data_IF_624361455649
#
_entry.id   IF_624361455649
#
_cell.length_a   1.000
_cell.length_b   1.000
_cell.length_c   1.000
_cell.angle_alpha   90.00
_cell.angle_beta   90.00
_cell.angle_gamma   90.00
#
_symmetry.space_group_name_H-M   'P 1'
#
loop_
_entity.id
_entity.type
_entity.pdbx_description
1 polymer ?
#
# COMPACT_ATOMS: atom_id res chain seq x y z
N UNK A 1 -24.27 -14.67 36.90
CA UNK A 1 -23.11 -13.46 36.86
C UNK A 1 -23.03 -13.15 35.57
N UNK A 2 -23.84 -11.99 35.23
CA UNK A 2 -23.75 -11.29 33.35
C UNK A 2 -22.98 -10.37 33.50
N UNK A 3 -21.77 -10.27 32.84
CA UNK A 3 -20.69 -9.66 32.29
C UNK A 3 -21.28 -8.50 31.43
N UNK A 4 -21.29 -7.30 32.02
CA UNK A 4 -21.82 -6.03 31.32
C UNK A 4 -20.51 -5.99 30.42
N UNK A 5 -21.18 -6.38 29.11
CA UNK A 5 -20.10 -5.62 27.62
C UNK A 5 -20.78 -4.05 27.55
N UNK A 6 -19.35 -3.33 28.37
CA UNK A 6 -19.21 -1.93 27.65
C UNK A 6 -19.14 -1.69 26.20
N UNK A 7 -20.08 -1.52 25.39
CA UNK A 7 -19.90 -1.21 23.96
C UNK A 7 -19.83 0.29 24.10
N UNK A 8 -18.88 1.20 24.72
CA UNK A 8 -18.95 2.77 23.99
C UNK A 8 -19.22 3.01 22.86
N UNK A 9 -20.09 3.58 22.25
CA UNK A 9 -20.57 3.72 20.88
C UNK A 9 -20.51 4.92 20.86
N UNK A 10 -19.18 5.75 20.91
CA UNK A 10 -19.37 6.65 21.01
C UNK A 10 -20.01 7.63 19.17
N UNK A 11 -21.02 8.51 19.64
CA UNK A 11 -22.05 8.66 18.63
C UNK A 11 -21.59 10.15 18.53
N UNK A 12 -20.65 10.95 17.73
CA UNK A 12 -19.75 11.99 17.45
C UNK A 12 -20.43 13.18 16.40
N UNK A 13 -21.26 13.82 17.65
CA UNK A 13 -22.69 14.90 16.95
C UNK A 13 -22.01 15.58 15.32
N UNK A 14 -23.25 16.09 14.67
CA UNK A 14 -23.35 16.66 14.05
C UNK A 14 -22.96 18.30 14.16
N UNK A 15 -21.50 18.88 13.71
CA UNK A 15 -21.33 19.84 13.89
C UNK A 15 -21.96 20.77 12.60
N UNK A 16 -22.96 21.71 11.97
CA UNK A 16 -23.44 22.64 11.62
C UNK A 16 -22.34 23.48 11.07
N UNK A 17 -21.67 23.74 10.07
CA UNK A 17 -21.11 25.01 9.61
C UNK A 17 -22.09 25.48 8.56
N UNK A 18 -22.57 26.40 8.68
CA UNK A 18 -23.15 27.46 7.30
C UNK A 18 -22.19 28.68 6.95
N UNK A 19 -21.41 28.50 6.45
CA UNK A 19 -20.42 29.41 5.92
C UNK A 19 -20.77 29.63 4.16
N UNK A 20 -21.34 30.17 3.46
CA UNK A 20 -21.77 30.09 1.91
C UNK A 20 -20.43 31.09 1.82
N UNK A 21 -19.26 30.51 1.13
CA UNK A 21 -18.44 31.24 0.19
C UNK A 21 -17.34 29.74 0.23
N UNK A 22 -17.54 28.44 0.22
CA UNK A 22 -16.55 27.58 0.23
C UNK A 22 -16.88 26.80 -0.47
N UNK A 23 -16.22 26.47 -2.03
CA UNK A 23 -16.97 25.84 -2.82
C UNK A 23 -16.76 23.80 -2.78
N UNK A 24 -16.31 24.32 -1.46
CA UNK A 24 -15.70 22.63 -0.88
C UNK A 24 -16.00 22.53 0.72
N UNK A 25 -16.39 21.79 0.72
CA UNK A 25 -16.43 21.39 2.48
C UNK A 25 -15.36 20.72 3.52
N UNK A 26 -14.97 20.91 4.13
CA UNK A 26 -13.52 20.98 5.04
C UNK A 26 -13.79 20.12 6.16
N UNK A 27 -13.07 19.14 6.44
CA UNK A 27 -13.19 18.23 7.54
C UNK A 27 -11.94 17.99 8.03
N UNK A 28 -11.78 17.84 9.72
CA UNK A 28 -10.05 17.36 10.19
C UNK A 28 -10.94 16.57 11.39
N UNK A 29 -10.77 15.54 11.89
CA UNK A 29 -10.99 14.79 12.53
C UNK A 29 -9.58 14.06 13.14
N UNK A 30 -9.41 13.51 14.41
CA UNK A 30 -8.56 12.81 15.08
C UNK A 30 -9.39 11.54 15.68
N UNK A 31 -9.11 10.25 15.74
CA UNK A 31 -9.40 9.11 16.71
C UNK A 31 -8.87 9.29 18.00
N UNK A 32 -9.04 9.26 18.88
CA UNK A 32 -8.11 8.66 20.12
C UNK A 32 -8.62 7.29 21.11
N UNK A 33 -7.81 6.57 21.10
CA UNK A 33 -8.10 5.57 21.77
C UNK A 33 -6.62 4.96 23.07
N UNK A 34 -6.81 5.06 24.05
CA UNK A 34 -6.08 4.39 24.92
C UNK A 34 -5.86 3.00 25.07
N UNK A 35 -4.83 2.49 25.36
CA UNK A 35 -4.87 1.09 25.31
C UNK A 35 -4.75 0.16 24.12
N UNK A 36 -5.35 0.26 22.82
CA UNK A 36 -5.57 -0.02 21.64
C UNK A 36 -3.70 -0.18 21.56
N UNK A 37 -3.93 -1.59 20.92
CA UNK A 37 -2.64 -1.97 20.29
C UNK A 37 -2.13 -2.50 19.02
N UNK A 38 -3.95 -2.91 18.61
CA UNK A 38 -3.66 -3.41 16.96
C UNK A 38 -4.90 -2.72 16.53
N UNK A 39 -5.20 -2.82 15.00
CA UNK A 39 -5.67 -1.65 14.69
C UNK A 39 -6.14 -1.87 13.11
N UNK A 40 -7.28 -3.21 12.91
CA UNK A 40 -7.34 -3.14 11.28
C UNK A 40 -7.98 -1.54 10.97
N UNK A 41 -7.50 -1.09 9.87
CA UNK A 41 -7.78 0.44 8.76
C UNK A 41 -8.55 -0.69 7.80
N UNK A 42 -9.35 0.08 7.39
CA UNK A 42 -10.03 -0.36 6.21
C UNK A 42 -10.79 1.32 5.23
N UNK A 43 -9.90 1.18 4.01
CA UNK A 43 -10.21 2.45 4.03
C UNK A 43 -11.02 2.43 2.19
N UNK A 44 -11.82 3.05 1.76
CA UNK A 44 -12.39 2.90 0.60
C UNK A 44 -12.16 3.69 -0.27
N UNK A 45 -11.88 4.34 -0.93
CA UNK A 45 -11.69 5.52 -1.62
C UNK A 45 -11.84 5.64 -3.27
N UNK A 46 -12.88 6.00 -3.52
CA UNK A 46 -13.34 6.09 -4.71
C UNK A 46 -12.64 6.56 -5.70
N UNK A 47 -13.13 7.96 -5.86
CA UNK A 47 -12.79 9.11 -6.49
C UNK A 47 -11.72 10.00 -6.25
N UNK A 48 -10.92 10.62 -6.33
CA UNK A 48 -10.07 11.79 -5.52
C UNK A 48 -8.58 12.08 -5.65
N UNK A 49 -7.92 12.55 -5.13
CA UNK A 49 -6.58 12.56 -4.53
C UNK A 49 -6.17 12.20 -2.95
N UNK A 50 -5.85 11.05 -2.73
CA UNK A 50 -5.50 10.45 -1.37
C UNK A 50 -3.94 10.76 -0.79
N UNK A 51 -3.76 11.04 0.26
CA UNK A 51 -2.36 11.00 0.66
C UNK A 51 -2.38 10.30 2.59
N UNK A 52 -1.37 9.14 2.58
CA UNK A 52 -1.73 8.79 4.02
C UNK A 52 0.32 8.62 4.45
N UNK A 53 0.48 9.00 5.75
CA UNK A 53 1.39 9.39 6.31
C UNK A 53 1.62 8.67 7.87
N UNK A 54 2.75 9.04 8.79
CA UNK A 54 2.49 8.61 9.88
C UNK A 54 2.33 9.53 10.67
N UNK A 55 1.86 9.39 12.18
CA UNK A 55 1.60 10.46 13.48
C UNK A 55 2.75 10.76 13.82
N UNK A 56 3.07 11.69 13.87
CA UNK A 56 4.66 12.02 14.97
C UNK A 56 4.47 12.96 16.42
N UNK A 57 4.46 12.15 17.69
CA UNK A 57 4.41 12.55 18.67
C UNK A 57 3.06 12.76 19.41
N UNK A 58 1.94 11.90 19.11
CA UNK A 58 0.71 12.12 19.94
C UNK A 58 0.02 10.47 20.07
N UNK A 59 0.60 10.25 21.53
CA UNK A 59 0.17 9.45 22.58
C UNK A 59 -1.03 9.38 22.82
N UNK A 60 -1.44 8.26 22.58
CA UNK A 60 -3.18 7.80 22.29
C UNK A 60 -3.85 7.79 21.82
N UNK A 61 -3.49 8.66 20.58
CA UNK A 61 -4.48 8.49 18.90
C UNK A 61 -3.84 7.35 18.08
N UNK A 62 -5.24 7.36 17.08
CA UNK A 62 -5.04 6.14 16.47
C UNK A 62 -4.48 6.84 15.20
N UNK A 63 -5.61 7.87 15.00
CA UNK A 63 -5.47 8.13 13.60
C UNK A 63 -5.47 9.62 13.59
N UNK A 64 -5.46 10.61 12.19
CA UNK A 64 -5.78 12.56 12.51
C UNK A 64 -6.01 11.77 10.48
N UNK A 65 -7.55 12.60 10.24
CA UNK A 65 -7.56 12.52 8.49
C UNK A 65 -7.88 14.33 8.64
N UNK A 66 -7.97 15.16 7.72
CA UNK A 66 -8.34 16.02 7.32
C UNK A 66 -8.54 15.78 5.75
N UNK A 67 -9.80 16.61 5.33
CA UNK A 67 -10.18 16.58 3.72
C UNK A 67 -10.79 17.92 3.23
N UNK A 68 -10.86 18.17 1.89
CA UNK A 68 -11.80 18.94 1.10
C UNK A 68 -12.73 18.21 0.08
N UNK A 69 -13.87 18.00 -0.22
CA UNK A 69 -14.66 17.63 -0.87
C UNK A 69 -16.12 18.58 -1.15
N UNK A 70 -16.31 18.39 -2.75
CA UNK A 70 -17.49 18.68 -2.68
C UNK A 70 -18.92 18.03 -2.18
N UNK A 71 -19.36 18.27 -1.87
CA UNK A 71 -20.90 17.59 -0.72
C UNK A 71 -21.73 17.50 -1.89
N UNK A 72 -21.55 18.04 -2.95
CA UNK A 72 -22.82 17.70 -4.21
C UNK A 72 -22.45 16.89 -4.97
N UNK A 73 -21.45 16.41 -4.72
CA UNK A 73 -20.92 14.73 -5.69
C UNK A 73 -20.45 13.95 -5.06
N UNK A 74 -19.31 14.17 -4.15
CA UNK A 74 -18.90 12.95 -2.66
C UNK A 74 -19.90 12.88 -1.33
N UNK A 75 -20.05 11.70 -1.10
CA UNK A 75 -20.45 11.38 0.46
C UNK A 75 -19.07 11.09 0.99
N UNK A 76 -18.82 10.84 2.38
CA UNK A 76 -17.73 10.49 2.96
C UNK A 76 -18.57 10.00 4.44
N UNK A 77 -17.77 8.75 4.96
CA UNK A 77 -18.24 8.35 6.43
C UNK A 77 -16.94 7.99 6.67
N UNK A 78 -17.15 7.64 7.94
CA UNK A 78 -15.83 7.42 9.07
C UNK A 78 -16.60 6.35 10.37
N UNK A 79 -16.00 5.34 11.00
CA UNK A 79 -16.43 4.79 12.16
C UNK A 79 -14.90 4.57 12.28
N UNK A 80 -15.04 4.25 13.61
CA UNK A 80 -13.92 4.08 14.67
C UNK A 80 -14.69 2.96 16.05
N UNK A 81 -14.51 1.35 16.03
CA UNK A 81 -14.51 0.72 17.01
C UNK A 81 -13.37 0.13 17.82
N UNK A 82 -13.26 0.07 18.89
CA UNK A 82 -12.77 -0.83 19.92
C UNK A 82 -13.08 -1.61 20.72
N UNK A 83 -12.41 -3.19 21.24
CA UNK A 83 -12.68 -4.27 22.10
C UNK A 83 -11.37 -4.27 22.88
N UNK A 84 -11.39 -3.94 24.09
CA UNK A 84 -9.95 -4.30 25.24
C UNK A 84 -8.55 -3.07 23.90
N UNK A 85 -8.24 -3.93 23.16
CA UNK A 85 -6.67 -3.97 22.75
C UNK A 85 -6.61 -3.87 21.11
N UNK A 86 -7.73 -4.18 20.52
CA UNK A 86 -8.02 -4.29 19.35
C UNK A 86 -9.30 -3.20 19.02
N UNK A 87 -9.04 -2.46 17.50
CA UNK A 87 -9.50 -1.55 17.29
C UNK A 87 -10.04 -1.68 15.44
N UNK A 88 -11.17 -1.04 14.87
CA UNK A 88 -11.02 -1.19 13.74
C UNK A 88 -11.31 0.22 13.30
N UNK A 89 -10.75 0.87 12.92
CA UNK A 89 -11.03 1.95 11.81
C UNK A 89 -11.64 1.45 10.27
N UNK A 90 -12.66 2.45 9.76
CA UNK A 90 -13.20 2.51 8.60
C UNK A 90 -13.14 3.95 7.80
N UNK A 91 -12.99 3.98 6.77
CA UNK A 91 -13.40 5.74 5.87
C UNK A 91 -13.60 5.16 4.43
N UNK A 92 -15.06 5.46 4.23
CA UNK A 92 -15.51 5.50 2.85
C UNK A 92 -15.53 7.03 2.31
N UNK A 93 -15.14 7.08 1.07
CA UNK A 93 -15.19 7.89 0.57
C UNK A 93 -15.41 7.81 -1.22
N UNK A 94 -17.20 7.67 -1.43
CA UNK A 94 -17.98 7.64 -2.29
C UNK A 94 -18.23 8.60 -3.22
N UNK A 95 -18.67 8.29 -4.41
CA UNK A 95 -19.24 9.20 -5.68
C UNK A 95 -20.50 9.00 -5.73
N UNK A 96 -21.51 9.85 -5.28
CA UNK A 96 -22.79 9.39 -5.19
C UNK A 96 -23.56 9.95 -6.14
N UNK A 97 -23.16 11.14 -7.14
CA UNK A 97 -23.73 12.42 -8.08
C UNK A 97 -22.83 12.33 -8.84
N UNK A 98 -23.56 11.68 -10.24
CA UNK A 98 -22.55 11.22 -11.35
C UNK A 98 -23.07 12.10 -12.26
N UNK A 99 -23.80 13.26 -12.04
CA UNK A 99 -24.09 14.40 -12.76
C UNK A 99 -22.96 15.47 -13.87
N UNK A 100 -22.61 14.86 -14.87
CA UNK A 100 -21.54 15.59 -15.37
C UNK A 100 -20.43 14.80 -15.56
N UNK A 101 -18.93 16.02 -16.35
CA UNK A 101 -17.97 15.25 -16.14
C UNK A 101 -16.88 15.01 -14.78
N UNK A 102 -16.78 14.22 -14.21
CA UNK A 102 -16.42 13.97 -13.41
C UNK A 102 -14.40 14.34 -13.37
N UNK A 103 -14.12 14.96 -12.95
CA UNK A 103 -12.89 15.33 -12.80
C UNK A 103 -11.41 14.29 -12.01
N UNK A 104 -11.23 13.86 -12.66
CA UNK A 104 -10.55 12.87 -12.31
C UNK A 104 -8.57 13.71 -11.40
N UNK A 105 -8.59 14.47 -11.68
CA UNK A 105 -7.58 15.61 -11.22
C UNK A 105 -7.50 15.45 -9.65
N UNK A 106 -8.66 15.34 -9.03
CA UNK A 106 -8.54 15.10 -7.43
C UNK A 106 -9.11 16.27 -6.51
N UNK A 107 -8.95 17.14 -7.55
CA UNK A 107 -9.48 19.08 -6.79
C UNK A 107 -10.42 18.89 -5.80
N UNK A 108 -11.53 17.93 -6.09
CA UNK A 108 -13.13 18.20 -5.79
C UNK A 108 -13.15 17.08 -4.76
N UNK A 109 -12.31 16.31 -4.39
CA UNK A 109 -12.13 15.40 -3.60
C UNK A 109 -10.85 14.89 -2.70
N UNK A 110 -9.98 15.43 -1.95
CA UNK A 110 -8.63 15.36 -1.23
C UNK A 110 -8.80 15.17 0.67
N UNK A 111 -8.62 14.09 0.27
CA UNK A 111 -8.16 13.14 1.92
C UNK A 111 -6.43 12.80 1.71
N UNK A 112 -6.26 13.34 3.22
CA UNK A 112 -5.09 13.08 4.31
C UNK A 112 -5.60 12.25 5.15
N UNK A 113 -4.56 11.52 5.42
CA UNK A 113 -4.41 10.20 6.78
C UNK A 113 -3.09 9.97 7.18
N UNK A 114 -3.39 10.33 8.49
CA UNK A 114 -1.46 10.01 9.41
C UNK A 114 -2.66 9.16 10.29
N UNK A 115 -1.66 7.86 10.32
CA UNK A 115 -1.60 6.93 11.46
C UNK A 115 -0.60 6.49 12.70
N UNK A 116 -0.82 6.18 13.70
CA UNK A 116 -0.19 6.11 14.81
C UNK A 116 0.81 4.64 14.35
N UNK A 117 2.55 5.08 15.09
CA UNK A 117 3.50 4.17 14.49
C UNK A 117 3.51 3.30 15.77
N UNK A 118 2.76 3.41 17.23
CA UNK A 118 2.52 2.59 18.69
C UNK A 118 1.67 1.50 18.58
N UNK A 119 0.57 1.61 17.50
CA UNK A 119 0.02 -0.02 17.07
C UNK A 119 0.18 -0.30 15.77
N UNK A 120 0.27 -2.05 15.93
CA UNK A 120 0.27 -2.24 14.42
C UNK A 120 -0.95 -2.30 13.54
N UNK A 121 -0.77 -2.19 12.81
CA UNK A 121 -1.75 -1.63 11.88
C UNK A 121 -1.78 -2.37 10.72
N UNK A 122 -3.02 -2.69 10.55
CA UNK A 122 -2.83 -3.73 9.34
C UNK A 122 -4.34 -3.37 8.47
N UNK A 123 -3.80 -3.06 6.99
CA UNK A 123 -4.64 -1.73 6.21
C UNK A 123 -4.89 -2.92 5.13
N UNK A 124 -6.53 -2.70 4.59
CA UNK A 124 -7.03 -3.02 3.57
C UNK A 124 -7.23 -1.77 2.69
N UNK A 125 -7.01 -1.59 1.96
CA UNK A 125 -6.94 -0.15 1.08
C UNK A 125 -7.67 -0.63 -0.45
N UNK A 126 -9.42 -0.29 -0.46
CA UNK A 126 -9.41 0.02 -2.17
C UNK A 126 -9.23 1.25 -2.79
N UNK A 127 -8.68 1.44 -4.03
CA UNK A 127 -8.87 2.73 -4.41
C UNK A 127 -9.25 2.51 -5.84
N UNK A 128 -10.54 2.92 -5.87
CA UNK A 128 -10.71 3.52 -7.32
C UNK A 128 -9.76 3.63 -8.40
N UNK A 129 -10.47 5.19 -8.83
CA UNK A 129 -10.01 5.90 -10.05
C UNK A 129 -9.56 7.54 -9.39
N UNK A 130 -8.09 7.23 -8.88
CA UNK A 130 -7.74 8.50 -7.84
C UNK A 130 -6.30 8.53 -8.51
N UNK A 131 -5.45 9.67 -7.84
CA UNK A 131 -4.10 9.78 -7.81
C UNK A 131 -3.48 9.28 -6.19
N UNK A 132 -3.17 8.79 -5.71
CA UNK A 132 -2.44 8.31 -4.49
C UNK A 132 -0.75 8.25 -4.13
N UNK A 133 -0.94 8.94 -2.95
CA UNK A 133 0.96 8.15 -2.51
C UNK A 133 0.66 8.05 -0.95
N UNK A 134 1.07 6.81 -0.75
CA UNK A 134 1.01 6.30 0.42
C UNK A 134 2.39 5.94 1.36
N UNK A 135 2.75 6.95 2.43
CA UNK A 135 4.18 6.21 3.18
C UNK A 135 3.90 5.36 4.09
N UNK A 136 4.48 4.42 4.39
CA UNK A 136 4.01 3.64 4.96
C UNK A 136 5.34 3.46 6.07
N UNK A 137 6.22 4.27 5.84
CA UNK A 137 7.63 4.50 6.50
C UNK A 137 7.28 4.31 8.23
N UNK A 138 8.30 3.68 9.08
CA UNK A 138 8.18 4.32 10.44
C UNK A 138 6.92 3.87 11.56
N UNK A 139 5.82 3.25 10.64
CA UNK A 139 4.44 2.44 10.91
C UNK A 139 4.86 1.21 11.25
N UNK A 140 3.90 0.33 12.27
CA UNK A 140 3.78 -0.98 12.60
C UNK A 140 2.97 -1.47 11.87
N UNK A 141 3.34 -2.28 10.90
CA UNK A 141 2.46 -2.92 10.14
C UNK A 141 3.15 -4.15 9.40
N UNK A 142 1.77 -4.81 10.03
CA UNK A 142 1.78 -6.42 10.04
C UNK A 142 1.45 -7.30 8.91
N UNK A 143 0.39 -6.32 7.89
CA UNK A 143 -0.18 -6.98 7.11
C UNK A 143 -0.97 -5.58 6.30
N UNK A 144 -0.68 -6.20 4.91
CA UNK A 144 -1.12 -5.26 4.04
C UNK A 144 -1.53 -5.31 2.68
N UNK A 145 -2.94 -5.04 2.57
CA UNK A 145 -3.65 -5.31 1.19
C UNK A 145 -3.90 -4.15 0.41
N UNK A 146 -3.50 -3.48 -0.85
CA UNK A 146 -4.28 -2.51 -1.46
C UNK A 146 -4.93 -3.35 -2.75
N UNK A 147 -5.98 -3.14 -3.55
CA UNK A 147 -6.98 -3.05 -4.35
C UNK A 147 -6.81 -1.74 -4.98
N UNK A 148 -6.36 -2.03 -6.25
CA UNK A 148 -6.14 -0.06 -7.45
C UNK A 148 -7.06 -0.83 -8.49
N UNK A 149 -7.85 0.39 -9.07
CA UNK A 149 -8.10 0.23 -10.13
C UNK A 149 -7.51 1.04 -10.95
N UNK A 150 -7.85 2.26 -11.44
CA UNK A 150 -7.67 2.93 -12.60
C UNK A 150 -6.82 4.36 -11.76
N UNK A 151 -6.02 4.16 -11.52
CA UNK A 151 -4.74 5.12 -11.13
C UNK A 151 -3.58 5.92 -11.19
N UNK A 152 -3.00 6.42 -10.77
CA UNK A 152 -1.61 6.66 -10.53
C UNK A 152 -1.08 6.80 -9.13
N UNK A 153 -0.53 5.65 -8.41
CA UNK A 153 -0.08 5.37 -7.46
C UNK A 153 1.54 5.10 -7.14
N UNK A 154 1.66 5.70 -5.60
CA UNK A 154 3.13 5.73 -5.28
C UNK A 154 2.80 4.93 -3.62
N UNK A 155 3.42 4.18 -3.88
CA UNK A 155 3.31 3.43 -2.43
C UNK A 155 4.91 3.66 -1.61
N UNK A 156 5.84 4.13 -1.00
CA UNK A 156 6.61 4.29 -0.07
C UNK A 156 6.80 3.76 0.90
N UNK A 157 7.67 3.15 1.25
CA UNK A 157 8.51 2.85 2.83
C UNK A 157 9.69 3.58 3.24
N UNK A 158 9.60 4.92 3.32
CA UNK A 158 10.21 5.77 3.18
C UNK A 158 11.46 5.54 4.55
N UNK A 159 10.88 4.65 5.70
CA UNK A 159 11.94 4.57 6.35
C UNK A 159 11.82 3.12 6.61
N UNK A 160 12.42 2.17 7.70
CA UNK A 160 11.97 1.02 8.20
C UNK A 160 10.84 0.74 8.63
N UNK A 161 9.83 -0.13 8.84
CA UNK A 161 8.82 -0.51 9.14
C UNK A 161 9.29 -1.20 10.60
N UNK A 162 8.41 -0.81 11.86
CA UNK A 162 9.14 -1.47 13.07
C UNK A 162 9.17 -2.84 13.02
N UNK A 163 7.92 -3.51 12.33
CA UNK A 163 7.96 -5.01 12.73
C UNK A 163 7.96 -5.70 11.15
N UNK A 164 7.81 -6.92 11.64
CA UNK A 164 7.96 -7.62 10.50
C UNK A 164 6.33 -7.75 9.63
N UNK A 165 6.44 -7.45 8.43
CA UNK A 165 5.07 -7.45 7.45
C UNK A 165 4.89 -8.82 7.36
N UNK A 166 4.17 -9.21 7.04
CA UNK A 166 4.04 -11.05 7.24
C UNK A 166 3.09 -11.15 5.75
N UNK A 167 2.28 -10.46 5.28
CA UNK A 167 1.38 -10.29 3.97
C UNK A 167 1.55 -9.44 2.83
N UNK A 168 2.29 -8.56 1.70
CA UNK A 168 2.17 -7.67 1.40
C UNK A 168 1.43 -7.75 -0.24
N UNK A 169 0.25 -7.46 -0.18
CA UNK A 169 -0.79 -7.67 -1.02
C UNK A 169 -1.41 -6.95 -2.34
N UNK A 170 -1.00 -6.48 -2.93
CA UNK A 170 -1.45 -5.64 -4.40
C UNK A 170 -2.19 -6.26 -5.33
N UNK A 171 -3.09 -6.04 -5.82
CA UNK A 171 -4.14 -6.03 -6.93
C UNK A 171 -3.75 -4.84 -7.63
N UNK A 172 -3.37 -4.85 -8.91
CA UNK A 172 -3.37 -3.69 -9.45
C UNK A 172 -4.18 -3.73 -11.39
N UNK A 173 -4.85 -2.69 -11.31
CA UNK A 173 -5.65 -2.95 -12.09
C UNK A 173 -5.57 -2.35 -13.61
N UNK A 174 -5.45 -1.51 -13.64
CA UNK A 174 -5.52 -0.75 -15.03
C UNK A 174 -4.54 0.72 -14.41
N UNK A 175 -3.31 1.00 -14.17
CA UNK A 175 -2.40 1.82 -13.17
C UNK A 175 -1.42 2.23 -13.46
N UNK A 176 -0.85 3.15 -13.77
CA UNK A 176 0.49 3.52 -13.27
C UNK A 176 0.84 3.09 -11.68
N UNK A 177 2.17 2.27 -11.36
CA UNK A 177 2.49 2.34 -9.89
C UNK A 177 3.78 2.30 -9.48
N UNK A 178 4.17 2.35 -8.71
CA UNK A 178 5.47 2.86 -8.13
C UNK A 178 5.12 2.40 -6.94
N UNK A 179 6.07 1.64 -6.45
CA UNK A 179 6.51 1.20 -4.88
C UNK A 179 8.14 1.05 -5.10
N UNK A 180 8.16 2.05 -3.39
CA UNK A 180 9.44 2.66 -3.23
C UNK A 180 10.15 2.02 -2.11
N UNK A 181 11.68 1.95 -2.04
CA UNK A 181 12.30 1.09 -0.97
C UNK A 181 11.28 0.01 -0.16
N UNK A 182 11.36 -1.04 -0.51
CA UNK A 182 10.48 -2.53 -0.22
C UNK A 182 11.44 -2.75 1.15
N UNK A 183 12.74 -2.71 0.65
CA UNK A 183 13.89 -3.65 1.81
C UNK A 183 13.56 -2.70 2.79
N UNK A 184 13.11 -1.69 3.14
CA UNK A 184 12.29 -1.04 4.13
C UNK A 184 10.89 -1.63 4.86
N UNK A 185 10.15 -2.20 4.04
CA UNK A 185 8.70 -2.42 4.73
C UNK A 185 9.14 -3.79 5.36
N UNK A 186 9.94 -5.08 5.55
CA UNK A 186 10.43 -6.15 5.84
C UNK A 186 9.27 -7.19 5.73
N UNK A 187 9.26 -7.08 4.52
CA UNK A 187 7.77 -7.88 3.94
C UNK A 187 8.50 -9.30 4.03
N UNK A 188 7.54 -10.48 4.14
CA UNK A 188 8.22 -12.02 4.11
C UNK A 188 7.31 -12.67 3.04
N UNK A 189 6.33 -12.10 2.66
CA UNK A 189 6.32 -12.53 0.97
C UNK A 189 5.23 -10.80 0.45
N UNK A 190 5.53 -10.87 -0.72
CA UNK A 190 4.91 -10.40 -1.73
C UNK A 190 4.29 -10.79 -2.57
N UNK A 191 2.82 -10.43 -2.95
CA UNK A 191 1.95 -10.89 -4.10
C UNK A 191 1.38 -10.14 -4.47
N UNK A 192 2.10 -9.44 -5.83
CA UNK A 192 1.88 -8.87 -6.95
C UNK A 192 1.11 -8.67 -8.30
N UNK A 193 -0.23 -8.26 -8.44
CA UNK A 193 -0.89 -9.01 -9.33
C UNK A 193 -1.04 -7.35 -10.51
N UNK A 194 -0.70 -7.61 -11.27
CA UNK A 194 -0.54 -6.26 -12.29
C UNK A 194 -1.60 -6.46 -13.65
N UNK A 195 -2.52 -5.87 -13.63
CA UNK A 195 -3.44 -6.19 -15.23
C UNK A 195 -3.04 -5.17 -16.28
N UNK A 196 -3.21 -4.37 -16.19
CA UNK A 196 -2.84 -3.35 -17.57
C UNK A 196 -2.01 -1.83 -16.98
N UNK A 197 -0.57 -1.71 -17.53
CA UNK A 197 -0.09 -0.59 -17.20
C UNK A 197 1.30 -0.98 -17.24
N UNK A 198 1.83 0.08 -16.11
CA UNK A 198 3.56 0.66 -15.79
C UNK A 198 4.14 -0.19 -14.54
N UNK A 199 4.66 -0.46 -14.32
CA UNK A 199 4.77 -0.97 -12.72
C UNK A 199 6.10 -0.72 -12.62
N UNK A 200 6.63 -0.32 -11.48
CA UNK A 200 8.03 -0.04 -10.34
C UNK A 200 7.92 -0.67 -9.03
N UNK A 201 8.32 -1.40 -9.02
CA UNK A 201 8.99 -2.36 -7.82
C UNK A 201 11.02 -2.21 -7.22
N UNK A 202 10.69 -1.18 -6.17
CA UNK A 202 12.17 -0.97 -5.95
C UNK A 202 12.70 -1.65 -4.36
N UNK A 203 13.11 -2.35 -4.72
CA UNK A 203 13.48 -3.53 -3.18
C UNK A 203 14.68 -3.03 -2.69
N UNK A 204 15.28 -1.92 -3.26
CA UNK A 204 16.35 -1.13 -2.22
C UNK A 204 15.61 -0.75 -0.63
N UNK A 205 16.84 -0.24 0.05
CA UNK A 205 16.07 0.06 1.56
C UNK A 205 16.67 -0.78 2.41
N UNK A 206 16.55 -0.48 3.69
CA UNK A 206 17.41 -1.93 5.01
C UNK A 206 17.12 -3.45 4.60
N UNK A 207 17.56 -4.01 3.71
CA UNK A 207 17.10 -5.39 2.91
C UNK A 207 18.22 -6.51 3.78
N UNK A 208 18.00 -6.57 5.22
CA UNK A 208 18.38 -7.25 6.16
C UNK A 208 17.95 -8.79 6.22
N UNK A 209 16.74 -9.01 5.27
CA UNK A 209 16.04 -10.39 5.57
C UNK A 209 15.82 -10.99 4.87
N UNK A 210 15.10 -12.69 4.90
CA UNK A 210 14.68 -13.55 3.93
C UNK A 210 13.06 -13.20 3.67
N UNK A 211 12.95 -12.89 2.05
CA UNK A 211 11.60 -12.63 1.51
C UNK A 211 10.97 -13.07 -0.21
N UNK A 212 10.28 -13.68 -0.25
CA UNK A 212 9.75 -14.24 -1.44
C UNK A 212 8.50 -12.93 -2.33
N UNK A 213 8.49 -13.08 -3.35
CA UNK A 213 7.71 -11.86 -4.00
C UNK A 213 7.33 -12.91 -5.68
N UNK A 214 6.17 -12.69 -5.50
CA UNK A 214 5.50 -13.55 -6.91
C UNK A 214 5.13 -12.21 -7.30
N UNK A 215 5.37 -12.19 -8.80
CA UNK A 215 4.61 -11.06 -9.66
C UNK A 215 4.22 -11.59 -10.94
N UNK A 216 2.94 -11.24 -10.92
CA UNK A 216 2.16 -11.90 -12.02
C UNK A 216 1.48 -10.03 -12.56
N UNK A 217 2.33 -10.23 -14.02
CA UNK A 217 2.15 -8.95 -14.81
C UNK A 217 1.56 -9.59 -16.46
N UNK A 218 -0.15 -9.19 -16.70
CA UNK A 218 -0.94 -9.59 -17.37
C UNK A 218 -0.26 -8.26 -18.70
N UNK A 219 -0.66 -7.56 -18.96
CA UNK A 219 -0.69 -6.78 -19.79
C UNK A 219 0.41 -5.41 -20.12
N UNK A 220 1.55 -5.10 -20.06
CA UNK A 220 2.84 -3.95 -19.89
C UNK A 220 4.09 -4.23 -19.38
N UNK A 221 4.38 -3.59 -18.55
CA UNK A 221 6.16 -3.34 -18.50
C UNK A 221 6.38 -3.22 -17.16
N UNK A 222 7.32 -4.31 -16.77
CA UNK A 222 7.54 -3.70 -14.84
C UNK A 222 9.33 -3.70 -15.03
N UNK A 223 10.04 -2.51 -14.12
CA UNK A 223 10.89 -2.33 -13.75
C UNK A 223 11.15 -2.89 -11.98
N UNK A 224 12.02 -4.13 -12.18
CA UNK A 224 12.43 -4.53 -10.84
C UNK A 224 14.00 -4.35 -10.72
N UNK A 225 13.76 -2.91 -9.69
CA UNK A 225 15.30 -2.55 -8.91
C UNK A 225 15.51 -3.43 -7.61
N UNK A 226 16.71 -3.89 -7.94
CA UNK A 226 17.59 -5.05 -6.25
C UNK A 226 18.44 -4.14 -6.24
N UNK A 227 18.68 -4.00 -4.78
CA UNK A 227 20.23 -3.47 -4.42
C UNK A 227 21.13 -4.76 -4.26
N UNK A 228 22.36 -4.20 -4.37
CA UNK A 228 23.63 -4.99 -5.51
C UNK A 228 23.92 -6.42 -4.13
N UNK A 229 23.69 -5.73 -3.18
CA UNK A 229 24.36 -6.29 -1.59
C UNK A 229 23.56 -7.51 -0.83
N UNK A 230 22.04 -7.72 -1.48
CA UNK A 230 21.39 -8.98 -1.03
C UNK A 230 21.46 -10.05 -2.29
N UNK A 231 21.46 -11.27 -1.41
CA UNK A 231 21.16 -12.67 -2.49
C UNK A 231 20.08 -12.57 -2.70
N UNK A 232 20.14 -12.82 -4.43
CA UNK A 232 18.78 -12.90 -5.29
C UNK A 232 19.00 -14.61 -5.97
N UNK A 233 17.46 -14.94 -5.91
CA UNK A 233 16.78 -16.08 -6.65
C UNK A 233 15.97 -15.41 -7.45
N UNK A 234 16.03 -15.71 -9.15
CA UNK A 234 15.38 -15.06 -10.15
C UNK A 234 14.65 -16.52 -10.30
N UNK A 235 13.39 -16.89 -10.33
CA UNK A 235 12.52 -17.89 -10.83
C UNK A 235 11.77 -17.25 -12.51
N UNK A 236 11.86 -17.43 -13.58
CA UNK A 236 11.42 -16.93 -14.49
C UNK A 236 10.59 -17.43 -15.93
N UNK A 237 9.82 -17.41 -16.61
CA UNK A 237 9.46 -18.19 -17.66
C UNK A 237 9.30 -17.45 -18.70
N UNK A 238 10.65 -17.78 -19.90
CA UNK A 238 10.26 -16.84 -20.95
C UNK A 238 9.90 -17.40 -21.93
N UNK A 239 8.98 -17.11 -22.96
CA UNK A 239 7.73 -17.25 -23.64
C UNK A 239 7.85 -16.37 -24.91
N UNK A 240 7.22 -16.68 -26.09
CA UNK A 240 7.40 -16.39 -27.63
C UNK A 240 6.79 -14.33 -27.55
N UNK A 241 6.02 -14.28 -26.79
CA UNK A 241 5.23 -13.15 -26.23
C UNK A 241 5.61 -12.38 -25.15
N UNK A 242 6.36 -12.62 -24.39
CA UNK A 242 7.00 -11.87 -23.58
C UNK A 242 8.91 -11.63 -23.54
N UNK A 243 9.39 -10.33 -22.98
CA UNK A 243 10.97 -10.65 -22.62
C UNK A 243 11.06 -9.77 -21.24
N UNK A 244 11.98 -10.50 -20.61
CA UNK A 244 12.64 -10.55 -19.30
C UNK A 244 14.10 -10.38 -19.24
N UNK A 245 14.57 -9.34 -19.26
CA UNK A 245 16.25 -8.99 -19.29
C UNK A 245 16.19 -8.41 -17.82
N UNK A 246 17.81 -9.22 -17.60
CA UNK A 246 18.47 -8.84 -16.22
C UNK A 246 19.78 -9.08 -16.72
N UNK A 247 20.62 -8.45 -15.50
CA UNK A 247 21.98 -8.23 -15.57
C UNK A 247 22.51 -9.99 -15.44
N UNK A 248 22.89 -10.02 -16.63
CA UNK A 248 22.90 -12.21 -17.09
C UNK A 248 24.12 -12.66 -16.32
N UNK A 249 25.39 -11.82 -16.32
CA UNK A 249 26.77 -11.69 -16.21
C UNK A 249 26.90 -11.77 -14.09
N UNK A 250 25.96 -11.19 -13.51
CA UNK A 250 25.44 -11.49 -12.01
C UNK A 250 24.96 -12.42 -11.82
N UNK A 251 24.66 -13.59 -12.06
CA UNK A 251 24.03 -14.51 -11.94
C UNK A 251 24.19 -15.72 -12.80
N UNK A 252 24.06 -17.21 -12.25
CA UNK A 252 24.45 -18.56 -12.60
C UNK A 252 23.18 -19.39 -12.50
N UNK A 253 22.72 -19.70 -14.04
CA UNK A 253 21.31 -21.05 -13.63
C UNK A 253 21.74 -22.09 -12.43
N UNK A 254 20.67 -21.99 -11.65
CA UNK A 254 20.50 -23.39 -11.03
C UNK A 254 20.93 -24.96 -11.63
N UNK A 255 21.94 -25.66 -11.38
CA UNK A 255 22.20 -26.73 -11.95
C UNK A 255 20.57 -27.89 -12.22
N UNK A 256 20.46 -28.31 -12.83
CA UNK A 256 19.44 -29.12 -13.38
C UNK A 256 17.37 -28.38 -13.37
N UNK A 257 17.62 -26.99 -13.19
CA UNK A 257 16.55 -26.20 -13.37
C UNK A 257 17.00 -25.02 -14.28
N UNK A 258 16.51 -24.46 -15.49
CA UNK A 258 15.96 -23.92 -17.16
C UNK A 258 16.07 -22.59 -16.61
N UNK A 259 14.86 -22.63 -15.71
CA UNK A 259 14.43 -21.17 -15.30
C UNK A 259 14.56 -20.41 -14.13
N UNK A 260 16.21 -21.12 -13.82
CA UNK A 260 15.98 -20.38 -12.04
C UNK A 260 17.41 -20.01 -12.18
N UNK A 261 17.73 -19.05 -12.02
CA UNK A 261 18.70 -18.40 -11.63
C UNK A 261 19.40 -17.36 -10.12
N UNK A 262 20.42 -17.78 -9.23
CA UNK A 262 20.39 -17.37 -8.50
C UNK A 262 22.23 -16.19 -8.53
N UNK A 263 22.03 -14.80 -7.72
CA UNK A 263 23.42 -14.48 -7.64
C UNK A 263 24.55 -15.10 -6.90
N UNK A 264 25.89 -14.99 -7.23
CA UNK A 264 27.00 -15.41 -6.49
C UNK A 264 26.65 -15.48 -4.81
N UNK A 265 26.43 -14.53 -4.07
CA UNK A 265 26.22 -14.79 -2.99
C UNK A 265 25.02 -15.00 -2.66
N UNK A 266 24.10 -15.29 -3.46
CA UNK A 266 22.70 -16.18 -2.81
C UNK A 266 22.53 -16.75 -1.33
N UNK A 267 23.29 -17.93 -1.28
CA UNK A 267 22.92 -18.74 0.19
C UNK A 267 24.30 -18.06 1.37
N UNK A 268 24.78 -16.43 1.12
CA UNK A 268 25.98 -16.53 1.72
C UNK A 268 25.28 -14.67 2.41
N UNK A 269 24.93 -14.29 1.86
CA UNK A 269 23.84 -12.96 1.65
C UNK A 269 22.96 -12.61 3.07
N UNK A 270 22.95 -11.72 3.53
CA UNK A 270 21.57 -11.65 4.89
C UNK A 270 20.93 -11.53 4.64
N UNK A 271 20.54 -10.60 3.62
CA UNK A 271 19.13 -10.05 2.63
C UNK A 271 19.23 -11.28 1.45
N UNK A 272 17.97 -11.65 1.99
CA UNK A 272 17.73 -12.20 0.41
C UNK A 272 16.44 -12.40 -0.23
N UNK A 273 16.72 -12.29 -1.56
CA UNK A 273 14.78 -12.29 -2.23
C UNK A 273 14.90 -13.19 -3.04
N UNK A 274 13.94 -13.95 -3.11
CA UNK A 274 12.99 -14.99 -4.27
C UNK A 274 11.91 -14.10 -4.86
N UNK A 275 12.43 -14.20 -6.33
CA UNK A 275 11.77 -13.60 -7.18
C UNK A 275 10.93 -14.74 -7.92
N UNK A 276 9.38 -15.01 -7.95
CA UNK A 276 9.00 -15.68 -9.35
C UNK A 276 8.24 -14.41 -9.90
N UNK A 277 8.46 -14.48 -11.49
CA UNK A 277 7.85 -13.84 -12.14
C UNK A 277 7.33 -14.35 -13.31
N UNK A 278 6.19 -14.27 -13.67
CA UNK A 278 5.28 -14.54 -14.43
C UNK A 278 5.24 -13.32 -15.56
N UNK A 279 5.47 -13.04 -16.20
CA UNK A 279 4.96 -11.95 -17.71
C UNK A 279 4.01 -12.52 -18.55
N UNK A 280 2.77 -12.20 -19.11
CA UNK A 280 2.12 -12.15 -19.98
C UNK A 280 2.66 -11.24 -21.18
N UNK A 281 1.62 -10.57 -21.66
CA UNK A 281 2.21 -9.56 -23.57
C UNK A 281 2.97 -8.43 -22.05
N UNK A 282 3.91 -8.63 -22.26
CA UNK A 282 4.71 -7.83 -21.62
C UNK A 282 6.29 -7.36 -21.70
N UNK A 283 6.65 -6.82 -20.98
CA UNK A 283 8.98 -6.70 -20.69
C UNK A 283 8.67 -6.28 -19.03
N UNK A 284 9.66 -7.28 -18.74
CA UNK A 284 9.86 -6.75 -17.02
C UNK A 284 11.66 -6.73 -17.27
N UNK A 285 11.74 -5.72 -16.54
CA UNK A 285 13.26 -4.96 -16.56
C UNK A 285 14.17 -5.36 -15.18
N UNK A 286 14.88 -6.01 -15.16
CA UNK A 286 15.67 -6.39 -13.87
C UNK A 286 16.86 -5.63 -14.15
N UNK A 287 17.12 -4.80 -12.85
CA UNK A 287 18.56 -4.10 -12.56
C UNK A 287 19.29 -3.96 -11.42
N UNK A 288 19.91 -3.65 -11.02
CA UNK A 288 20.91 -3.49 -9.96
C UNK A 288 20.71 -2.00 -9.80
N UNK A 289 20.61 -1.73 -8.26
CA UNK A 289 21.33 -0.07 -8.06
C UNK A 289 21.98 0.10 -6.53
#
# INVERSE_FOLDING_TARGET
MNKWIISSMVLVGLVFAVATAARLTKIEEQVEANGVEQVDVQLRLAVGKFELNNLTGSKGVIAEFEGDYDESKYEYSHTFEHQGRRGTFVFESELVNQRGPTKLEGDENRWEFSFTPEADCRFDIEVGAANAEFDFGDLTVSDMQLDIGAAEVIIDFSTPNRTVLRDLKIDAGACDLEMRNLGNSRFEFLTFDGGMGSFTLDFTGDFDFEAEASIDVGLGSIDIIIPEDIGVRIEAEEHWFNSIDFPKKSFSKVRGDDDVWESDNFKTAKGRLTLVLDVGMGSADISFR
#
